data_IF_773414939957
#
_entry.id   IF_773414939957
#
_cell.length_a   1.000
_cell.length_b   1.000
_cell.length_c   1.000
_cell.angle_alpha   90.00
_cell.angle_beta   90.00
_cell.angle_gamma   90.00
#
_symmetry.space_group_name_H-M   'P 1'
#
loop_
_entity.id
_entity.type
_entity.pdbx_description
1 polymer ?
#
# COMPACT_ATOMS: atom_id res chain seq x y z
N UNK A 1 20.40 -19.78 19.20
CA UNK A 1 19.75 -19.74 18.54
C UNK A 1 18.44 -19.05 18.56
N UNK A 2 17.86 -17.96 17.40
CA UNK A 2 16.90 -17.56 18.09
C UNK A 2 16.21 -18.24 17.74
N UNK A 3 15.16 -18.95 18.40
CA UNK A 3 13.86 -19.71 17.84
C UNK A 3 12.48 -18.27 17.27
N UNK A 4 12.27 -18.97 15.61
CA UNK A 4 11.49 -18.38 14.80
C UNK A 4 10.18 -17.71 15.51
N UNK A 5 9.85 -16.39 15.44
CA UNK A 5 8.41 -15.68 15.71
C UNK A 5 7.62 -16.76 14.78
N UNK A 6 6.49 -16.93 14.66
CA UNK A 6 5.64 -17.51 14.44
C UNK A 6 3.97 -16.57 14.22
N UNK A 7 4.02 -16.18 13.05
CA UNK A 7 2.46 -15.42 13.17
C UNK A 7 1.42 -16.48 13.87
N UNK A 8 -0.03 -15.76 14.13
CA UNK A 8 -0.77 -16.21 14.76
C UNK A 8 -1.76 -16.53 13.79
N UNK A 9 -2.27 -18.18 14.00
CA UNK A 9 -3.08 -18.55 13.20
C UNK A 9 -4.56 -17.78 12.60
N UNK A 10 -4.97 -17.01 13.49
CA UNK A 10 -5.82 -15.77 13.22
C UNK A 10 -5.52 -15.02 11.60
N UNK A 11 -4.34 -15.04 11.45
CA UNK A 11 -3.70 -14.46 10.19
C UNK A 11 -3.77 -15.46 9.18
N UNK A 12 -4.04 -16.33 9.34
CA UNK A 12 -3.86 -17.48 7.68
C UNK A 12 -4.64 -16.79 6.50
N UNK A 13 -5.78 -16.58 7.06
CA UNK A 13 -6.97 -16.16 6.11
C UNK A 13 -7.08 -14.49 5.80
N UNK A 14 -6.05 -13.56 6.35
CA UNK A 14 -6.47 -11.93 6.56
C UNK A 14 -5.37 -11.92 5.27
N UNK A 15 -6.28 -11.27 4.19
CA UNK A 15 -5.85 -10.79 2.53
C UNK A 15 -5.83 -9.07 2.87
N UNK A 16 -5.01 -8.62 2.50
CA UNK A 16 -4.83 -6.65 2.32
C UNK A 16 -4.38 -6.72 0.95
N UNK A 17 -5.32 -6.78 -0.34
CA UNK A 17 -5.01 -6.71 -1.49
C UNK A 17 -4.06 -5.40 -1.86
N UNK A 18 -4.87 -4.76 -1.40
CA UNK A 18 -4.73 -3.18 -1.66
C UNK A 18 -2.58 -2.74 -1.55
N UNK A 19 -1.89 -3.51 -0.45
CA UNK A 19 -0.69 -3.55 -0.89
C UNK A 19 -0.07 -4.79 -1.08
N UNK A 20 -0.99 -6.15 -1.76
CA UNK A 20 -0.95 -7.21 -1.96
C UNK A 20 0.37 -7.39 -3.15
N UNK A 21 0.11 -8.64 -4.19
CA UNK A 21 0.86 -9.13 -4.95
C UNK A 21 0.77 -7.84 -6.21
N UNK A 22 -0.40 -7.60 -6.22
CA UNK A 22 -0.50 -6.13 -7.80
C UNK A 22 0.03 -5.33 -7.33
N UNK A 23 0.51 -4.96 -6.19
CA UNK A 23 0.96 -3.61 -5.78
C UNK A 23 2.41 -3.81 -5.87
N UNK A 24 2.97 -5.12 -5.69
CA UNK A 24 4.28 -5.39 -6.15
C UNK A 24 4.79 -5.73 -7.46
N UNK A 25 3.79 -6.07 -8.39
CA UNK A 25 3.76 -6.19 -10.18
C UNK A 25 3.60 -4.71 -10.37
N UNK A 26 2.76 -3.39 -9.66
CA UNK A 26 2.74 -2.32 -10.50
C UNK A 26 4.18 -1.45 -10.13
N UNK A 27 4.86 -1.70 -8.65
CA UNK A 27 6.16 -1.19 -8.55
C UNK A 27 7.70 -1.80 -9.48
N UNK A 28 7.72 -2.81 -9.69
CA UNK A 28 8.18 -3.78 -11.06
C UNK A 28 8.36 -3.00 -12.51
N UNK A 29 6.91 -2.80 -12.83
CA UNK A 29 6.62 -1.76 -14.24
C UNK A 29 6.89 -0.87 -13.78
N UNK A 30 6.59 -0.06 -12.89
CA UNK A 30 7.39 1.90 -12.45
C UNK A 30 8.90 1.43 -12.79
N UNK A 31 9.20 0.75 -11.95
CA UNK A 31 10.87 0.45 -12.28
C UNK A 31 11.19 0.10 -13.50
N UNK A 32 10.65 -0.37 -14.40
CA UNK A 32 10.79 -0.43 -15.97
C UNK A 32 10.31 0.40 -16.52
N UNK A 33 10.31 2.06 -16.05
CA UNK A 33 10.14 3.40 -16.87
C UNK A 33 8.66 3.44 -16.90
N UNK A 34 7.53 2.59 -16.61
CA UNK A 34 6.31 2.67 -17.34
C UNK A 34 5.72 3.45 -16.33
N UNK A 35 5.02 4.29 -16.88
CA UNK A 35 3.77 5.39 -16.46
C UNK A 35 2.87 4.29 -15.54
N UNK A 36 2.25 4.52 -14.17
CA UNK A 36 0.92 3.67 -13.94
C UNK A 36 0.11 4.29 -13.25
N UNK A 37 -1.11 4.67 -13.53
CA UNK A 37 -2.00 5.59 -13.09
C UNK A 37 -2.45 4.83 -11.80
N UNK A 38 -2.70 5.05 -10.88
CA UNK A 38 -3.02 4.43 -9.35
C UNK A 38 -4.48 4.98 -8.96
N UNK A 39 -5.13 4.01 -9.27
CA UNK A 39 -7.05 4.13 -9.41
C UNK A 39 -7.49 3.00 -8.55
N UNK A 40 -6.76 2.41 -7.63
CA UNK A 40 -6.93 1.57 -6.68
C UNK A 40 -6.53 1.71 -4.90
N UNK A 41 -6.50 3.39 -4.93
CA UNK A 41 -6.65 3.62 -3.06
C UNK A 41 -7.00 5.09 -3.54
N UNK A 42 -8.12 5.09 -2.41
CA UNK A 42 -8.28 6.94 -2.23
C UNK A 42 -7.37 7.12 -1.27
N UNK A 43 -5.54 7.62 -2.44
CA UNK A 43 -5.14 8.48 -1.30
C UNK A 43 -5.50 10.21 -1.89
N UNK A 44 -6.24 10.69 -1.47
CA UNK A 44 -6.42 12.41 -1.88
C UNK A 44 -5.21 13.05 -1.83
N UNK A 45 -4.36 12.93 -0.84
CA UNK A 45 -2.99 13.18 -1.11
C UNK A 45 -1.93 13.32 -2.83
N UNK A 46 -2.14 11.99 -2.85
CA UNK A 46 -1.85 11.92 -4.38
C UNK A 46 -2.39 12.45 -5.18
N UNK A 47 -3.32 12.58 -4.90
CA UNK A 47 -4.83 13.42 -5.84
C UNK A 47 -4.52 14.88 -5.98
N UNK A 48 -3.78 15.33 -5.30
CA UNK A 48 -3.35 17.46 -5.07
C UNK A 48 -4.44 17.58 -3.99
N UNK A 49 -5.54 16.95 -3.14
CA UNK A 49 -6.05 17.38 -1.93
C UNK A 49 -4.88 17.68 -0.87
N UNK A 50 -5.36 18.88 0.02
CA UNK A 50 -4.68 18.94 0.98
C UNK A 50 -5.94 19.16 2.52
N UNK A 51 -5.39 18.67 2.99
CA UNK A 51 -6.14 18.66 4.60
C UNK A 51 -6.33 20.39 4.81
N UNK A 52 -7.85 21.02 5.44
CA UNK A 52 -7.66 22.01 5.59
C UNK A 52 -7.12 22.70 6.47
N UNK A 53 -6.95 23.98 6.43
CA UNK A 53 -5.51 24.81 7.07
C UNK A 53 -6.29 24.84 8.82
N UNK A 54 -7.15 25.12 8.78
CA UNK A 54 -8.02 24.52 10.18
C UNK A 54 -7.83 23.38 11.29
N UNK A 55 -7.52 22.36 10.60
CA UNK A 55 -7.13 20.97 11.21
C UNK A 55 -5.60 20.98 11.37
N UNK A 56 -4.57 22.18 10.81
CA UNK A 56 -3.27 22.15 11.00
C UNK A 56 -2.94 23.00 12.16
N UNK A 57 -3.50 22.92 13.13
CA UNK A 57 -3.13 23.61 14.23
C UNK A 57 -3.04 22.68 15.56
#
# INVERSE_FOLDING_TARGET
MLNPIRPSHCLDHVRYEIRGPLARRAAELEKTGREIIKLNIGNPGALGFRAPEAMRR
#
